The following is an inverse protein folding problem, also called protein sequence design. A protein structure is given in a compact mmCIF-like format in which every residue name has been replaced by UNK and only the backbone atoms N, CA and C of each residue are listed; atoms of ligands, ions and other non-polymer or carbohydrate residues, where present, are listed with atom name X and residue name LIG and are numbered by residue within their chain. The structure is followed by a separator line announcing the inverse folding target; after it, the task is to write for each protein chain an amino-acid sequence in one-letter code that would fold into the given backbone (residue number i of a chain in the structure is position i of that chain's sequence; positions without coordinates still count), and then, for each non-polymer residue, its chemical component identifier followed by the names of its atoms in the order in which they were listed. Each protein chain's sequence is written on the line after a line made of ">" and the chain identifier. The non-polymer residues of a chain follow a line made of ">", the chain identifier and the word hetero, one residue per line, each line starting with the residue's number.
data_IF_864847624286
#
_entry.id   IF_864847624286
#
_cell.length_a   1.000
_cell.length_b   1.000
_cell.length_c   1.000
_cell.angle_alpha   90.00
_cell.angle_beta   90.00
_cell.angle_gamma   90.00
#
_symmetry.space_group_name_H-M   'P 1'
#
loop_
_entity.id
_entity.type
_entity.pdbx_description
1 polymer ?
#
# COMPACT_ATOMS: atom_id res chain seq x y z
N UNK A 1 -22.94 4.90 -1.65
CA UNK A 1 -22.22 3.54 -1.26
C UNK A 1 -21.09 2.88 -2.17
N UNK A 2 -19.90 2.59 -1.36
CA UNK A 2 -19.28 2.14 -2.11
C UNK A 2 -18.93 0.74 -2.48
N UNK A 3 -18.48 0.22 -3.68
CA UNK A 3 -18.51 -1.22 -4.19
C UNK A 3 -16.90 -1.68 -4.01
N UNK A 4 -17.23 -2.77 -3.71
CA UNK A 4 -15.95 -3.68 -3.73
C UNK A 4 -15.31 -3.47 -4.28
N UNK A 5 -16.16 -4.01 -5.83
CA UNK A 5 -15.28 -4.23 -6.86
C UNK A 5 -15.16 -2.83 -7.80
N UNK A 6 -14.81 -2.01 -7.12
CA UNK A 6 -14.24 -0.53 -7.61
C UNK A 6 -13.15 -0.64 -7.19
N UNK A 7 -12.42 -0.91 -5.22
CA UNK A 7 -11.47 -1.16 -5.10
C UNK A 7 -10.29 -1.46 -5.31
N UNK A 8 -9.36 -1.21 -6.04
CA UNK A 8 -8.47 -1.14 -7.07
C UNK A 8 -7.25 -2.06 -5.57
N UNK A 9 -6.91 -3.19 -5.64
CA UNK A 9 -5.52 -3.47 -5.26
C UNK A 9 -4.63 -3.84 -5.66
N UNK A 10 -3.53 -3.64 -5.50
CA UNK A 10 -2.60 -3.69 -5.50
C UNK A 10 -1.50 -4.95 -5.08
N UNK A 11 -0.37 -5.48 -5.68
CA UNK A 11 0.28 -6.57 -5.19
C UNK A 11 1.66 -5.83 -4.56
N UNK A 12 2.25 -6.45 -3.51
CA UNK A 12 3.47 -5.66 -2.90
C UNK A 12 4.67 -5.86 -4.02
N UNK A 13 4.59 -6.80 -5.03
CA UNK A 13 5.36 -6.49 -6.06
C UNK A 13 5.13 -4.72 -6.89
N UNK A 14 3.65 -4.59 -7.13
CA UNK A 14 2.89 -3.39 -7.98
C UNK A 14 3.62 -2.35 -6.76
N UNK A 15 3.34 -2.64 -5.19
CA UNK A 15 3.26 -1.34 -4.64
C UNK A 15 4.64 -1.10 -4.74
N UNK A 16 6.05 -1.87 -4.77
CA UNK A 16 7.33 -1.44 -4.57
C UNK A 16 7.53 -0.80 -5.98
N UNK A 17 7.58 -1.27 -7.12
CA UNK A 17 7.18 -0.44 -8.52
C UNK A 17 7.02 0.88 -8.17
N UNK A 18 6.19 1.05 -8.14
CA UNK A 18 5.10 2.44 -7.49
C UNK A 18 5.53 3.48 -6.66
N UNK A 19 6.32 3.01 -5.60
CA UNK A 19 6.72 3.66 -4.33
C UNK A 19 8.45 3.61 -4.83
N UNK A 20 8.86 3.13 -5.79
CA UNK A 20 10.36 2.38 -6.03
C UNK A 20 11.51 2.46 -4.71
N UNK A 21 10.88 1.62 -4.27
CA UNK A 21 11.29 0.66 -3.41
C UNK A 21 11.47 -0.90 -3.51
N UNK A 22 12.18 -1.29 -3.14
CA UNK A 22 12.19 -2.80 -2.58
C UNK A 22 10.72 -3.45 -2.08
N UNK A 23 11.00 -4.96 -2.68
CA UNK A 23 9.61 -5.45 -1.81
C UNK A 23 9.39 -5.50 -0.39
N UNK A 24 10.71 -5.83 0.29
CA UNK A 24 11.32 -5.93 1.67
C UNK A 24 10.84 -4.65 2.67
N UNK A 25 11.18 -3.84 1.88
CA UNK A 25 10.90 -2.45 2.23
C UNK A 25 9.26 -1.99 2.51
N UNK A 26 8.63 -2.28 1.47
CA UNK A 26 6.99 -3.15 1.43
C UNK A 26 6.39 -3.67 2.85
N UNK A 27 7.42 -4.83 2.98
CA UNK A 27 6.63 -5.51 3.65
C UNK A 27 6.91 -5.23 5.13
N UNK A 28 7.88 -4.45 4.98
CA UNK A 28 8.12 -3.57 6.51
C UNK A 28 7.21 -2.95 6.72
N UNK A 29 6.68 -1.85 5.89
CA UNK A 29 5.86 -0.48 6.53
C UNK A 29 3.96 -1.50 6.39
N UNK A 30 4.14 -2.57 6.14
CA UNK A 30 3.21 -3.26 6.16
C UNK A 30 2.94 -3.82 7.33
N UNK A 31 3.69 -4.59 7.88
CA UNK A 31 4.11 -4.74 9.34
C UNK A 31 3.78 -4.27 10.63
N UNK A 32 4.80 -3.15 10.08
CA UNK A 32 4.93 -2.27 10.85
C UNK A 32 3.16 -1.14 11.10
N UNK A 33 2.50 -1.46 10.33
CA UNK A 33 1.16 -0.60 10.14
C UNK A 33 1.03 0.56 9.68
N UNK A 34 2.10 0.99 9.46
CA UNK A 34 2.46 1.97 8.25
C UNK A 34 1.98 2.20 6.88
N UNK A 35 1.05 0.48 6.26
CA UNK A 35 0.66 0.89 5.14
C UNK A 35 -0.84 -0.32 5.29
N UNK A 36 -1.79 -0.01 4.85
CA UNK A 36 -2.84 -0.91 5.46
C UNK A 36 -2.75 -1.85 4.24
N UNK A 37 -2.89 -3.04 4.55
CA UNK A 37 -2.83 -3.85 3.44
C UNK A 37 -3.99 -5.19 3.74
N UNK A 38 -4.49 -6.02 2.74
CA UNK A 38 -5.32 -7.04 3.50
C UNK A 38 -4.38 -8.82 3.16
N UNK A 39 -4.87 -9.80 3.64
CA UNK A 39 -4.18 -10.53 3.31
C UNK A 39 -5.07 -11.69 2.70
N UNK A 40 -4.60 -11.87 1.91
CA UNK A 40 -5.24 -12.82 0.91
C UNK A 40 -4.82 -14.25 0.72
N UNK A 41 -4.52 -15.10 1.32
CA UNK A 41 -4.01 -16.76 1.35
C UNK A 41 -2.49 -16.19 2.01
N UNK A 42 -1.55 -16.17 1.08
CA UNK A 42 -0.56 -16.35 1.35
C UNK A 42 0.11 -15.07 0.86
N UNK A 43 -1.00 -14.22 0.15
CA UNK A 43 -0.66 -12.65 -0.37
C UNK A 43 -0.82 -11.59 0.35
N UNK A 44 -0.18 -10.52 -0.02
CA UNK A 44 -1.09 -9.04 1.01
C UNK A 44 -1.66 -8.62 -0.14
N UNK A 45 -2.40 -7.69 -0.14
CA UNK A 45 -2.80 -6.96 -1.09
C UNK A 45 -2.94 -5.51 -0.60
N UNK A 46 -3.03 -4.51 -1.30
CA UNK A 46 -2.49 -2.84 -0.82
C UNK A 46 -3.33 -2.28 -1.77
N UNK A 47 -4.86 -1.74 -0.74
CA UNK A 47 -5.32 -0.75 -1.60
C UNK A 47 -4.68 0.45 -2.23
N UNK A 48 -5.03 0.69 -3.47
CA UNK A 48 -4.35 1.64 -4.22
C UNK A 48 -4.44 2.64 -3.17
N UNK A 49 -5.92 3.16 -2.66
CA UNK A 49 -5.78 4.41 -1.96
C UNK A 49 -4.62 4.50 -0.79
N UNK A 50 -4.13 3.24 0.08
CA UNK A 50 -3.45 3.41 1.08
C UNK A 50 -1.83 4.06 0.74
N UNK A 51 -1.58 3.54 -0.29
CA UNK A 51 -0.54 3.55 -1.21
C UNK A 51 -0.57 5.31 -1.54
N UNK A 52 -1.95 5.69 -2.08
CA UNK A 52 -1.76 7.31 -2.07
C UNK A 52 -1.62 7.82 -1.09
N UNK A 53 -2.13 7.52 0.12
CA UNK A 53 -2.39 7.87 1.36
C UNK A 53 -1.42 8.11 2.67
N UNK A 54 -0.31 6.72 2.02
CA UNK A 54 1.21 6.90 3.02
C UNK A 54 1.76 8.04 2.38
N UNK A 55 2.40 8.14 0.57
CA UNK A 55 2.75 8.64 -0.09
C UNK A 55 2.36 10.45 0.03
N UNK A 56 1.14 10.87 0.32
CA UNK A 56 0.60 11.83 0.68
C UNK A 56 1.13 12.48 2.20
N UNK A 57 1.47 11.29 3.03
CA UNK A 57 1.36 12.21 4.47
C UNK A 57 3.02 12.16 4.30
N UNK A 58 4.25 11.23 3.49
CA UNK A 58 5.24 11.54 3.72
C UNK A 58 5.75 12.72 2.95
N UNK A 59 4.93 13.49 2.03
CA UNK A 59 5.16 14.61 1.09
C UNK A 59 4.80 15.36 1.69
N UNK A 60 3.92 15.57 2.54
CA UNK A 60 2.78 16.86 3.77
C UNK A 60 4.01 17.12 4.93
N UNK A 61 4.73 16.34 5.26
CA UNK A 61 5.39 16.64 6.70
C UNK A 61 6.27 17.69 6.51
N UNK A 62 6.56 18.30 5.29
CA UNK A 62 7.51 19.16 5.30
C UNK A 62 6.32 20.78 5.20
N UNK A 63 5.63 20.65 5.61
CA UNK A 63 4.32 21.89 5.33
C UNK A 63 4.66 22.57 6.23
#
# INVERSE_FOLDING_TARGET
>A
MSNLSEIKFLTVAEVAALMRVSRMTVYRLVHAGDLASVRVGRSFRVPEHAVHSYLRGAFDVTA
#
